data_IF_545559852654
#
_entry.id   IF_545559852654
#
_cell.length_a   1.000
_cell.length_b   1.000
_cell.length_c   1.000
_cell.angle_alpha   90.00
_cell.angle_beta   90.00
_cell.angle_gamma   90.00
#
_symmetry.space_group_name_H-M   'P 1'
#
loop_
_entity.id
_entity.type
_entity.pdbx_description
1 polymer ?
#
# COMPACT_ATOMS: atom_id res chain seq x y z
N UNK A 1 20.89 41.62 -21.90
CA UNK A 1 20.88 41.36 -20.23
C UNK A 1 19.23 40.84 -19.93
N UNK A 2 19.07 39.89 -19.79
CA UNK A 2 18.00 38.98 -19.43
C UNK A 2 18.17 38.34 -18.06
N UNK A 3 17.40 38.82 -17.56
CA UNK A 3 16.92 38.03 -16.30
C UNK A 3 16.59 36.60 -15.89
N UNK A 4 17.22 35.91 -15.65
CA UNK A 4 16.37 34.60 -15.56
C UNK A 4 16.22 34.44 -14.08
N UNK A 5 15.27 34.94 -13.70
CA UNK A 5 14.55 34.72 -12.71
C UNK A 5 14.06 33.04 -12.17
N UNK A 6 14.90 32.40 -12.03
CA UNK A 6 14.71 30.44 -11.75
C UNK A 6 13.42 30.93 -10.61
N UNK A 7 12.58 30.38 -10.69
CA UNK A 7 11.91 29.74 -9.07
C UNK A 7 12.06 29.08 -8.29
N UNK A 8 13.11 29.65 -7.58
CA UNK A 8 13.41 28.79 -6.05
C UNK A 8 12.28 27.72 -5.81
N UNK A 9 10.86 28.03 -5.68
CA UNK A 9 9.88 27.67 -4.96
C UNK A 9 9.35 26.92 -5.29
N UNK A 10 9.65 25.66 -6.67
CA UNK A 10 9.65 24.58 -7.19
C UNK A 10 10.35 23.07 -6.89
N UNK A 11 11.28 23.57 -5.76
CA UNK A 11 12.33 22.38 -6.02
C UNK A 11 12.38 21.73 -4.89
N UNK A 12 12.32 20.36 -5.40
CA UNK A 12 11.57 19.15 -4.21
C UNK A 12 13.02 19.01 -3.51
N UNK A 13 13.04 18.44 -1.92
CA UNK A 13 14.40 18.70 -1.53
C UNK A 13 15.39 17.65 -2.40
N UNK A 14 15.30 16.81 -3.00
CA UNK A 14 16.20 16.26 -3.94
C UNK A 14 16.88 16.81 -4.79
N UNK A 15 16.41 17.97 -5.52
CA UNK A 15 17.22 18.35 -6.44
C UNK A 15 18.35 19.33 -5.64
N UNK A 16 18.84 19.49 -4.55
CA UNK A 16 19.26 20.13 -3.80
C UNK A 16 20.51 19.13 -4.02
N UNK A 17 20.27 17.86 -3.33
CA UNK A 17 21.50 17.04 -3.53
C UNK A 17 21.92 16.41 -4.42
N UNK A 18 21.71 17.17 -5.85
CA UNK A 18 22.49 17.16 -7.28
C UNK A 18 23.63 18.07 -7.34
N UNK A 19 23.91 19.00 -6.66
CA UNK A 19 24.43 20.28 -6.86
C UNK A 19 25.71 19.99 -6.37
N UNK A 20 25.67 18.98 -5.40
CA UNK A 20 27.80 18.49 -5.04
C UNK A 20 27.96 19.51 -3.65
N UNK A 21 26.45 20.25 -3.01
CA UNK A 21 26.71 20.77 -1.80
C UNK A 21 26.85 20.03 -0.28
N UNK A 22 27.88 20.45 0.10
CA UNK A 22 28.27 19.57 1.74
C UNK A 22 26.95 19.61 2.45
N UNK A 23 27.08 18.34 3.23
CA UNK A 23 25.33 18.08 4.54
C UNK A 23 26.23 20.06 4.83
N UNK A 24 26.64 20.50 5.76
CA UNK A 24 27.22 21.77 6.49
C UNK A 24 26.43 22.87 5.77
N UNK A 25 27.06 23.00 4.52
CA UNK A 25 25.93 24.06 3.74
C UNK A 25 24.90 23.87 3.74
N UNK A 26 24.06 22.79 3.35
CA UNK A 26 22.81 22.74 3.74
C UNK A 26 22.06 23.38 4.83
N UNK A 27 22.56 22.72 5.70
CA UNK A 27 22.03 23.37 7.38
C UNK A 27 22.27 24.82 7.71
N UNK A 28 23.69 25.32 7.10
CA UNK A 28 23.76 26.53 7.53
C UNK A 28 22.58 27.25 6.75
N UNK A 29 22.26 26.82 5.10
CA UNK A 29 21.19 27.55 4.45
C UNK A 29 19.88 27.48 5.47
N UNK A 30 19.28 26.05 5.71
CA UNK A 30 18.12 26.62 6.71
C UNK A 30 18.02 27.17 7.75
N UNK A 31 19.54 27.28 8.44
CA UNK A 31 19.33 27.95 9.51
C UNK A 31 18.99 29.59 8.99
N UNK A 32 19.12 30.17 8.13
CA UNK A 32 19.38 31.80 7.55
C UNK A 32 18.10 31.78 6.84
N UNK A 33 17.02 31.12 6.30
CA UNK A 33 16.01 30.90 5.82
C UNK A 33 15.25 30.84 6.51
N UNK A 34 14.99 31.04 8.30
CA UNK A 34 13.66 31.28 8.98
C UNK A 34 13.47 32.28 8.28
N UNK A 35 12.50 32.71 7.62
CA UNK A 35 11.49 33.45 7.57
C UNK A 35 10.40 32.68 7.08
N UNK A 36 9.41 32.88 8.53
CA UNK A 36 8.48 32.30 8.98
C UNK A 36 7.83 32.29 7.88
N UNK A 37 7.27 31.48 7.30
CA UNK A 37 6.30 30.84 6.56
C UNK A 37 5.81 29.48 7.28
N UNK A 38 4.44 29.07 7.53
CA UNK A 38 4.14 28.07 8.23
C UNK A 38 4.01 26.66 7.59
N UNK A 39 4.57 25.99 7.30
CA UNK A 39 4.81 24.96 6.16
C UNK A 39 4.47 23.88 7.55
N UNK A 40 3.22 24.55 8.23
CA UNK A 40 3.17 23.10 9.18
C UNK A 40 1.34 22.82 8.55
N UNK A 41 0.80 23.50 7.74
CA UNK A 41 -0.32 23.35 7.09
C UNK A 41 -0.70 21.53 6.25
N UNK A 42 0.65 21.61 5.69
CA UNK A 42 0.24 20.72 4.38
C UNK A 42 0.53 19.13 5.47
N UNK A 43 1.57 19.28 6.40
CA UNK A 43 2.04 17.95 7.36
C UNK A 43 0.77 17.25 7.64
N UNK A 44 0.26 18.27 8.64
CA UNK A 44 -0.80 17.70 9.18
C UNK A 44 -1.85 17.19 8.33
N UNK A 45 -2.17 17.62 7.61
CA UNK A 45 -3.35 16.90 6.73
C UNK A 45 -3.29 15.71 6.04
N UNK A 46 -2.06 16.01 5.53
CA UNK A 46 -1.73 14.26 4.88
C UNK A 46 -1.69 13.39 6.30
N UNK A 47 -0.99 13.46 7.32
CA UNK A 47 -1.08 12.00 7.74
C UNK A 47 -2.04 11.90 8.99
N UNK A 48 -3.28 13.15 8.85
CA UNK A 48 -4.75 13.38 9.82
C UNK A 48 -5.32 12.15 9.15
N UNK A 49 -5.35 12.34 7.61
CA UNK A 49 -6.00 12.19 6.33
C UNK A 49 -5.73 10.58 6.20
N UNK A 50 -4.79 10.21 6.32
CA UNK A 50 -4.15 8.86 6.17
C UNK A 50 -4.10 8.21 7.28
N UNK A 51 -4.21 8.42 8.40
CA UNK A 51 -4.44 7.57 10.14
C UNK A 51 -5.89 8.07 9.73
N UNK A 52 -6.43 9.17 9.20
CA UNK A 52 -8.26 8.41 9.45
C UNK A 52 -8.49 7.46 8.12
N UNK A 53 -8.22 7.74 7.27
CA UNK A 53 -8.15 6.11 6.19
C UNK A 53 -7.81 5.00 6.78
N UNK A 54 -7.03 4.55 7.41
CA UNK A 54 -6.33 3.76 8.45
C UNK A 54 -7.09 3.45 9.48
N UNK A 55 -8.18 4.00 10.49
CA UNK A 55 -8.67 3.96 10.92
C UNK A 55 -10.06 3.21 11.08
N UNK A 56 -10.88 3.79 9.23
CA UNK A 56 -11.76 2.86 8.57
C UNK A 56 -11.50 1.65 8.53
N UNK A 57 -10.43 1.57 7.97
CA UNK A 57 -9.86 0.27 7.64
C UNK A 57 -9.64 -0.66 8.57
N UNK A 58 -9.30 -0.79 9.86
CA UNK A 58 -9.56 -1.19 11.06
C UNK A 58 -10.98 -1.26 11.78
N UNK A 59 -11.93 -0.59 11.54
CA UNK A 59 -13.19 -0.41 12.09
C UNK A 59 -13.60 -1.51 11.21
N UNK A 60 -13.85 -1.45 10.01
CA UNK A 60 -14.13 -2.50 8.73
C UNK A 60 -13.34 -3.94 9.05
N UNK A 61 -12.67 -4.41 9.28
CA UNK A 61 -11.77 -5.49 9.55
C UNK A 61 -12.11 -6.10 11.29
N UNK A 62 -12.55 -4.81 12.34
CA UNK A 62 -12.94 -5.49 13.29
C UNK A 62 -14.62 -6.16 13.33
N UNK A 63 -15.46 -5.45 12.20
CA UNK A 63 -16.26 -5.62 12.38
C UNK A 63 -16.76 -7.51 11.61
N UNK A 64 -15.97 -7.57 10.81
CA UNK A 64 -15.74 -8.82 10.04
C UNK A 64 -14.97 -9.99 11.20
N UNK A 65 -14.11 -9.32 11.76
CA UNK A 65 -13.66 -10.64 12.71
C UNK A 65 -14.70 -11.31 13.87
N UNK A 66 -15.36 -10.29 14.07
CA UNK A 66 -16.71 -9.98 14.83
C UNK A 66 -17.89 -11.42 14.52
N UNK A 67 -18.14 -11.01 12.97
CA UNK A 67 -19.05 -11.56 12.16
C UNK A 67 -18.52 -12.88 11.50
N UNK A 68 -17.45 -13.09 11.63
CA UNK A 68 -16.60 -14.78 11.36
C UNK A 68 -16.10 -15.47 12.01
N UNK A 69 -16.02 -14.67 13.79
CA UNK A 69 -15.47 -15.49 14.40
C UNK A 69 -14.03 -15.54 14.54
N UNK A 70 -13.14 -14.52 13.92
CA UNK A 70 -11.81 -14.53 13.86
C UNK A 70 -10.87 -14.62 15.27
N UNK A 71 -10.01 -15.55 15.34
CA UNK A 71 -9.12 -16.04 16.41
C UNK A 71 -8.04 -14.53 16.68
N UNK A 72 -7.86 -13.93 15.68
CA UNK A 72 -6.83 -13.00 15.81
C UNK A 72 -7.58 -11.92 16.06
N UNK A 73 -6.57 -10.78 16.78
CA UNK A 73 -6.68 -9.38 16.84
C UNK A 73 -6.68 -8.79 15.86
N UNK A 74 -7.37 -7.91 15.00
CA UNK A 74 -6.88 -6.58 14.28
C UNK A 74 -4.85 -6.16 14.19
N UNK A 75 -4.80 -5.30 15.27
CA UNK A 75 -4.07 -4.51 15.93
C UNK A 75 -2.63 -5.98 15.50
N UNK A 76 -2.73 -6.84 15.66
CA UNK A 76 -2.02 -7.67 15.29
C UNK A 76 -1.66 -8.21 13.87
N UNK A 77 -2.49 -8.18 13.03
CA UNK A 77 -2.07 -8.65 11.73
C UNK A 77 -2.16 -7.09 10.64
N UNK A 78 -2.06 -5.87 11.44
CA UNK A 78 -2.38 -5.00 10.52
C UNK A 78 -1.38 -4.42 10.75
N UNK A 79 -0.24 -4.44 9.86
CA UNK A 79 1.07 -3.41 9.87
C UNK A 79 0.57 -2.14 9.33
N UNK A 80 1.47 -1.34 9.80
CA UNK A 80 0.89 0.88 9.12
C UNK A 80 1.52 1.14 7.85
N UNK A 81 2.05 -0.14 7.18
CA UNK A 81 2.87 0.15 5.87
C UNK A 81 2.21 -0.34 4.73
N UNK A 82 1.23 0.00 4.54
CA UNK A 82 0.00 -0.60 3.19
C UNK A 82 -0.31 0.57 2.35
N UNK A 83 -0.67 0.50 1.48
CA UNK A 83 -1.27 1.17 0.19
C UNK A 83 -2.65 0.48 0.13
N UNK A 84 -2.53 -0.75 -0.07
CA UNK A 84 -4.28 -1.61 0.22
C UNK A 84 -4.33 -2.20 0.61
N UNK A 85 -5.34 -2.77 1.06
CA UNK A 85 -6.30 -4.35 1.54
C UNK A 85 -7.03 -4.95 0.62
N UNK A 86 -7.11 -6.31 0.74
CA UNK A 86 -8.46 -6.91 0.27
C UNK A 86 -8.27 -8.38 1.23
N UNK A 87 -9.43 -8.52 1.43
CA UNK A 87 -10.10 -9.44 2.14
C UNK A 87 -10.65 -10.82 1.49
N UNK A 88 -10.29 -11.93 0.91
CA UNK A 88 -11.12 -12.93 0.75
C UNK A 88 -11.38 -14.22 1.94
N UNK A 89 -12.77 -14.88 1.19
CA UNK A 89 -12.87 -16.11 1.96
C UNK A 89 -11.64 -17.08 1.74
N UNK A 90 -11.72 -18.19 1.89
CA UNK A 90 -11.26 -19.31 2.22
C UNK A 90 -10.60 -19.99 0.27
N UNK A 91 -12.00 -19.82 -0.44
CA UNK A 91 -11.93 -19.70 -1.59
C UNK A 91 -11.31 -18.65 -2.73
N UNK A 92 -10.54 -18.01 -1.92
CA UNK A 92 -9.83 -16.71 -2.58
C UNK A 92 -11.05 -15.89 -3.28
N UNK A 93 -12.41 -15.78 -2.46
CA UNK A 93 -12.85 -14.94 -3.75
C UNK A 93 -12.80 -13.41 -2.77
N UNK A 94 -12.71 -12.73 -3.47
CA UNK A 94 -12.91 -10.79 -2.76
C UNK A 94 -14.21 -10.63 -2.26
N UNK A 95 -13.73 -10.71 -0.86
CA UNK A 95 -15.51 -9.99 0.09
C UNK A 95 -15.27 -8.89 0.47
N UNK A 96 -14.03 -8.05 -0.07
CA UNK A 96 -14.00 -6.62 0.48
C UNK A 96 -12.71 -6.16 0.13
N UNK A 97 -12.03 -4.76 -0.22
CA UNK A 97 -11.23 -4.17 -0.47
C UNK A 97 -11.48 -2.83 -0.04
N UNK A 98 -10.44 -1.65 0.25
CA UNK A 98 -10.35 -0.71 0.83
C UNK A 98 -10.45 0.18 -0.73
N UNK A 99 -9.96 1.56 0.12
CA UNK A 99 -10.26 2.59 -1.03
C UNK A 99 -9.16 2.88 -1.32
N UNK A 100 -7.87 1.95 -1.22
CA UNK A 100 -6.41 2.12 -1.21
C UNK A 100 -6.12 0.96 -2.43
N UNK A 101 -6.96 -0.25 -2.52
CA UNK A 101 -6.56 -1.27 -3.44
C UNK A 101 -7.61 -0.13 -4.78
N UNK A 102 -8.78 0.81 -5.03
CA UNK A 102 -9.08 1.30 -5.84
C UNK A 102 -7.85 2.14 -6.44
N UNK A 103 -7.24 3.06 -6.02
CA UNK A 103 -6.68 3.84 -6.11
C UNK A 103 -4.98 3.57 -6.49
N UNK A 104 -4.64 2.37 -6.02
CA UNK A 104 -3.56 1.55 -6.81
C UNK A 104 -3.89 0.65 -8.22
N UNK A 105 -5.22 -0.07 -8.03
CA UNK A 105 -5.53 -0.87 -9.29
C UNK A 105 -6.54 -0.08 -10.53
N UNK A 106 -7.20 1.15 -10.04
CA UNK A 106 -7.77 1.73 -11.02
C UNK A 106 -9.71 0.90 -11.30
N UNK A 107 -9.29 -0.34 -10.87
CA UNK A 107 -10.59 -0.90 -10.22
C UNK A 107 -11.14 -0.83 -8.82
N UNK A 108 -12.89 -0.25 -9.18
CA UNK A 108 -13.72 -0.27 -8.02
C UNK A 108 -13.62 -1.33 -6.84
N UNK A 109 -14.32 -1.37 -5.93
CA UNK A 109 -14.19 -2.24 -4.87
C UNK A 109 -15.30 -3.32 -5.57
N UNK A 110 -16.26 -2.45 -5.52
CA UNK A 110 -17.62 -3.18 -6.03
C UNK A 110 -16.92 -4.60 -7.57
N UNK A 111 -16.48 -3.64 -8.50
CA UNK A 111 -15.88 -4.82 -9.33
C UNK A 111 -14.86 -6.07 -8.86
N UNK A 112 -14.26 -5.57 -8.21
CA UNK A 112 -13.27 -6.28 -7.08
C UNK A 112 -14.53 -7.74 -6.57
N UNK A 113 -15.33 -7.29 -5.81
CA UNK A 113 -15.95 -8.08 -5.07
C UNK A 113 -16.74 -9.21 -5.73
N UNK A 114 -16.27 -10.87 -5.14
CA UNK A 114 -16.92 -11.98 -5.55
C UNK A 114 -15.59 -12.57 -6.64
N UNK A 115 -14.89 -11.77 -7.38
CA UNK A 115 -13.80 -12.13 -8.12
C UNK A 115 -12.50 -12.38 -7.10
N UNK A 116 -11.85 -13.28 -8.16
CA UNK A 116 -10.06 -14.01 -7.51
C UNK A 116 -9.11 -12.58 -7.65
N UNK A 117 -8.53 -12.45 -6.43
CA UNK A 117 -7.39 -11.49 -7.61
C UNK A 117 -6.44 -11.69 -8.43
N UNK A 118 -6.48 -12.81 -9.17
CA UNK A 118 -5.79 -13.55 -10.27
C UNK A 118 -6.34 -12.32 -11.70
N UNK A 119 -7.53 -11.87 -11.40
CA UNK A 119 -8.21 -10.79 -12.56
C UNK A 119 -6.98 -9.72 -12.68
N UNK A 120 -6.06 -9.23 -11.72
CA UNK A 120 -4.89 -8.62 -11.86
C UNK A 120 -3.79 -8.64 -12.66
N UNK A 121 -3.46 -10.47 -12.96
CA UNK A 121 -2.58 -10.88 -13.86
C UNK A 121 -2.61 -10.92 -15.15
N UNK A 122 -1.30 -10.83 -15.49
CA UNK A 122 -1.25 -10.75 -17.04
C UNK A 122 -0.33 -11.45 -17.86
N UNK A 123 0.36 -10.98 -19.00
CA UNK A 123 1.26 -11.48 -19.79
C UNK A 123 2.65 -12.14 -19.11
N UNK A 124 2.96 -10.77 -18.23
CA UNK A 124 4.51 -10.78 -17.61
C UNK A 124 4.30 -11.09 -16.23
N UNK A 125 2.77 -11.77 -15.71
CA UNK A 125 2.70 -12.20 -14.50
C UNK A 125 3.71 -13.63 -14.40
N UNK A 126 4.84 -14.17 -13.99
CA UNK A 126 5.54 -14.93 -13.75
C UNK A 126 4.85 -16.41 -12.99
N UNK A 127 5.01 -17.44 -13.89
CA UNK A 127 4.28 -18.59 -13.41
C UNK A 127 4.85 -19.23 -12.54
N UNK A 128 5.80 -18.84 -11.95
CA UNK A 128 6.89 -19.69 -11.02
C UNK A 128 6.08 -18.90 -9.70
N UNK A 129 5.62 -17.65 -9.52
CA UNK A 129 5.83 -16.56 -8.61
C UNK A 129 4.34 -16.91 -7.56
N UNK A 130 3.13 -17.70 -9.21
CA UNK A 130 1.56 -17.83 -9.09
C UNK A 130 2.19 -19.50 -8.81
N UNK A 131 2.67 -20.08 -8.52
CA UNK A 131 2.45 -21.57 -8.14
C UNK A 131 3.14 -21.36 -6.56
N UNK A 132 4.46 -20.48 -6.34
CA UNK A 132 4.90 -20.09 -4.97
C UNK A 132 3.51 -19.59 -4.32
N UNK A 133 2.77 -18.89 -4.73
CA UNK A 133 1.75 -17.82 -3.58
C UNK A 133 0.73 -19.02 -3.60
N UNK A 134 0.34 -20.17 -4.80
CA UNK A 134 -0.76 -20.87 -4.24
C UNK A 134 -0.15 -22.40 -3.42
N UNK A 135 1.20 -22.50 -3.47
CA UNK A 135 1.82 -23.50 -2.60
C UNK A 135 1.80 -22.74 -0.97
N UNK A 136 2.28 -21.44 -0.94
CA UNK A 136 2.10 -20.77 0.31
C UNK A 136 1.10 -20.27 0.86
N UNK A 137 -0.16 -20.46 0.22
CA UNK A 137 -1.44 -20.01 0.41
C UNK A 137 -1.94 -21.56 1.16
N UNK A 138 -1.70 -22.65 0.71
CA UNK A 138 -2.38 -24.24 0.63
C UNK A 138 -1.36 -24.27 2.21
N UNK A 139 -0.20 -23.93 2.65
CA UNK A 139 0.26 -24.29 3.73
C UNK A 139 -0.25 -23.71 5.19
N UNK A 140 -1.24 -22.25 4.74
CA UNK A 140 -1.50 -21.27 5.80
C UNK A 140 -1.15 -21.05 6.81
N UNK A 141 0.19 -20.53 5.98
CA UNK A 141 1.32 -19.60 6.84
C UNK A 141 1.10 -18.17 6.75
N UNK A 142 1.48 -17.05 7.11
CA UNK A 142 1.85 -15.90 6.69
C UNK A 142 3.32 -15.84 6.01
N UNK A 143 2.95 -14.88 4.54
CA UNK A 143 4.09 -15.07 3.93
C UNK A 143 3.91 -13.58 3.06
N UNK A 144 5.14 -13.06 2.32
CA UNK A 144 5.54 -12.02 1.44
C UNK A 144 5.71 -12.69 0.09
N UNK A 145 5.86 -11.89 -0.88
CA UNK A 145 5.86 -12.14 -2.33
C UNK A 145 5.78 -11.01 -3.33
N UNK A 146 6.30 -10.98 -4.47
CA UNK A 146 6.23 -9.81 -5.33
C UNK A 146 6.00 -9.95 -6.71
N UNK A 147 4.60 -9.61 -6.68
CA UNK A 147 3.96 -9.80 -8.17
C UNK A 147 3.81 -9.47 -9.48
N UNK A 148 4.05 -9.30 -10.55
CA UNK A 148 3.72 -8.00 -11.77
C UNK A 148 2.03 -8.38 -11.90
N UNK A 149 1.63 -7.62 -11.76
CA UNK A 149 0.17 -6.74 -11.82
C UNK A 149 -0.62 -6.24 -12.99
N UNK A 150 -1.03 -5.79 -13.44
CA UNK A 150 -2.16 -5.02 -14.15
C UNK A 150 -2.96 -4.36 -13.59
N UNK A 151 -2.94 -2.90 -13.83
CA UNK A 151 -3.68 -1.64 -13.41
C UNK A 151 -5.22 -1.40 -14.65
N UNK A 152 -5.99 -1.07 -14.17
CA UNK A 152 -7.45 -1.37 -15.25
C UNK A 152 -7.05 -0.32 -16.83
N UNK A 153 -5.88 0.49 -16.77
CA UNK A 153 -5.58 1.26 -17.91
C UNK A 153 -4.16 0.10 -18.01
N UNK A 154 -4.13 -1.05 -17.86
CA UNK A 154 -3.57 -1.84 -18.55
C UNK A 154 -1.78 -1.73 -18.43
N UNK A 155 -1.52 -0.40 -17.47
CA UNK A 155 -0.41 -0.33 -16.86
C UNK A 155 0.21 -1.66 -15.70
N UNK A 156 1.37 -2.00 -16.13
CA UNK A 156 1.93 -2.66 -15.17
C UNK A 156 2.89 -2.43 -14.00
N UNK A 157 2.60 -2.97 -13.05
CA UNK A 157 3.19 -2.81 -11.76
C UNK A 157 3.66 -3.30 -10.91
N UNK A 158 4.92 -3.73 -9.73
CA UNK A 158 5.16 -4.69 -9.13
C UNK A 158 4.46 -4.16 -8.00
N UNK A 159 4.13 -5.40 -6.95
CA UNK A 159 3.07 -5.51 -6.38
C UNK A 159 3.79 -6.27 -5.34
N UNK A 160 4.29 -5.82 -3.87
CA UNK A 160 4.20 -6.70 -2.86
C UNK A 160 3.14 -6.82 -1.85
N UNK A 161 3.13 -7.90 -2.06
CA UNK A 161 1.78 -9.22 -1.23
C UNK A 161 2.09 -9.60 0.03
N UNK A 162 1.68 -8.95 0.75
CA UNK A 162 1.90 -9.63 2.17
C UNK A 162 0.33 -9.95 2.43
N UNK A 163 0.06 -11.45 2.31
CA UNK A 163 -0.95 -12.14 2.72
C UNK A 163 -0.80 -13.46 3.99
N UNK A 164 -2.05 -12.88 5.30
CA UNK A 164 -2.47 -13.15 6.56
C UNK A 164 -3.02 -14.42 6.47
N UNK A 165 -3.22 -15.43 6.84
CA UNK A 165 -4.22 -16.02 6.33
C UNK A 165 -4.74 -16.22 8.04
N UNK A 166 -6.52 -15.75 8.13
CA UNK A 166 -7.05 -15.85 9.34
C UNK A 166 -7.48 -17.02 9.76
N UNK A 167 -7.88 -17.52 10.95
CA UNK A 167 -8.12 -18.48 11.45
C UNK A 167 -9.98 -18.00 12.37
N UNK A 168 -10.24 -19.24 12.35
CA UNK A 168 -11.61 -19.19 13.34
C UNK A 168 -11.45 -19.64 14.76
N UNK A 169 -12.26 -19.81 15.63
CA UNK A 169 -11.72 -20.13 16.88
C UNK A 169 -11.46 -21.87 16.84
N UNK A 170 -12.08 -22.75 15.76
CA UNK A 170 -11.71 -23.58 15.55
C UNK A 170 -10.16 -24.02 15.16
N UNK A 171 -9.40 -22.98 14.74
CA UNK A 171 -8.60 -22.94 13.83
C UNK A 171 -8.32 -23.49 12.40
N UNK A 172 -9.08 -23.28 11.92
CA UNK A 172 -9.73 -23.48 10.25
C UNK A 172 -9.22 -22.12 10.05
N UNK A 173 -8.79 -22.15 8.98
CA UNK A 173 -8.69 -20.67 7.55
C UNK A 173 -9.77 -20.77 7.09
N UNK A 174 -10.69 -19.40 7.20
CA UNK A 174 -11.25 -19.04 6.53
C UNK A 174 -10.95 -18.31 5.83
N UNK A 175 -10.62 -17.30 5.98
CA UNK A 175 -10.28 -16.04 5.21
C UNK A 175 -8.69 -15.85 4.87
N UNK A 176 -7.83 -15.11 4.41
CA UNK A 176 -6.79 -14.48 3.91
C UNK A 176 -6.87 -12.70 3.95
N UNK A 177 -6.29 -12.32 4.57
CA UNK A 177 -6.16 -11.12 4.46
C UNK A 177 -5.00 -10.18 3.50
N UNK A 178 -4.69 -9.44 2.75
CA UNK A 178 -4.19 -9.64 1.55
C UNK A 178 -3.25 -7.62 2.71
N UNK A 179 -2.13 -7.29 2.38
CA UNK A 179 -1.73 -5.81 2.47
C UNK A 179 -0.95 -6.14 1.38
N UNK A 180 -1.39 -5.06 0.88
CA UNK A 180 -0.42 -5.08 -0.94
C UNK A 180 0.64 -2.74 -0.47
N UNK A 181 1.47 -3.20 -1.55
CA UNK A 181 2.17 -2.23 -1.89
C UNK A 181 2.78 -1.81 -3.06
N UNK A 182 2.74 -0.77 -3.86
CA UNK A 182 3.18 -0.55 -5.35
C UNK A 182 4.93 -0.58 -5.17
N UNK A 183 5.33 -1.20 -5.58
CA UNK A 183 7.17 -0.99 -5.37
C UNK A 183 7.48 0.10 -6.83
N UNK A 184 7.94 0.88 -6.74
CA UNK A 184 8.79 2.40 -7.21
C UNK A 184 10.27 1.01 -7.99
N UNK A 185 10.12 0.73 -9.14
CA UNK A 185 11.65 0.20 -9.53
C UNK A 185 11.95 1.51 -9.98
N UNK A 186 12.90 1.96 -9.50
CA UNK A 186 14.41 3.74 -10.02
C UNK A 186 14.90 2.17 -11.46
N UNK A 187 14.49 2.93 -12.57
CA UNK A 187 15.26 2.70 -13.52
C UNK A 187 16.43 3.10 -13.43
#
# INVERSE_FOLDING_TARGET
MKNSNTDLNNMMCLDLFLLGETEENVKQKIKSTRSVFPLVCFDLSGSSMMNHIKNVDKEKLIEYSKEFDWKITIDQVLEPNYEALVLTDADQSIIWANEGFKKMTGYSTHYAKGRKPSFLQGINTSETVKNSIKQKLAIGKPFTEVIVNYRKNKEEYFCEVSIIPIRNQQNLVTHFLALEKALCIQS
#
